data_IF_057686553803
#
_entry.id   IF_057686553803
#
_cell.length_a   1.000
_cell.length_b   1.000
_cell.length_c   1.000
_cell.angle_alpha   90.00
_cell.angle_beta   90.00
_cell.angle_gamma   90.00
#
_symmetry.space_group_name_H-M   'P 1'
#
loop_
_entity.id
_entity.type
_entity.pdbx_description
1 polymer ?
#
# COMPACT_ATOMS: atom_id res chain seq x y z
N UNK A 1 -3.66 -27.75 -17.91
CA UNK A 1 -2.70 -27.21 -16.97
C UNK A 1 -3.27 -26.82 -15.31
N UNK A 2 -3.04 -27.71 -14.99
CA UNK A 2 -3.71 -27.28 -13.28
C UNK A 2 -3.29 -26.16 -12.66
N UNK A 3 -4.08 -25.17 -12.15
CA UNK A 3 -4.11 -23.56 -11.85
C UNK A 3 -3.11 -23.57 -10.84
N UNK A 4 -1.77 -24.59 -10.63
CA UNK A 4 -0.87 -24.82 -9.47
C UNK A 4 0.35 -23.95 -9.98
N UNK A 5 0.83 -23.56 -10.83
CA UNK A 5 1.88 -23.36 -11.63
C UNK A 5 2.04 -21.71 -11.73
N UNK A 6 1.22 -20.94 -12.10
CA UNK A 6 1.06 -19.37 -12.26
C UNK A 6 2.02 -19.15 -11.60
N UNK A 7 3.18 -18.47 -12.33
CA UNK A 7 4.24 -17.13 -11.66
C UNK A 7 3.30 -16.40 -10.86
N UNK A 8 3.89 -15.72 -9.78
CA UNK A 8 3.59 -14.90 -8.69
C UNK A 8 2.96 -13.59 -9.30
N UNK A 9 3.70 -13.28 -10.08
CA UNK A 9 3.22 -12.25 -10.82
C UNK A 9 1.69 -12.10 -12.09
N UNK A 10 1.55 -13.45 -12.57
CA UNK A 10 0.43 -13.60 -13.06
C UNK A 10 -0.64 -13.85 -12.27
N UNK A 11 -0.44 -14.73 -11.00
CA UNK A 11 -1.92 -14.70 -10.03
C UNK A 11 -1.84 -13.78 -9.17
N UNK A 12 -1.31 -12.23 -9.47
CA UNK A 12 -1.97 -10.72 -8.92
C UNK A 12 -1.89 -9.78 -10.40
N UNK A 13 -1.77 -10.25 -11.43
CA UNK A 13 -1.92 -8.88 -12.42
C UNK A 13 -3.23 -10.12 -13.53
N UNK A 14 -3.61 -11.12 -13.60
CA UNK A 14 -4.72 -11.80 -13.61
C UNK A 14 -5.84 -11.00 -12.87
N UNK A 15 -6.29 -11.20 -12.04
CA UNK A 15 -7.57 -10.74 -11.14
C UNK A 15 -7.33 -8.81 -11.32
N UNK A 16 -6.15 -8.47 -10.95
CA UNK A 16 -5.96 -7.15 -11.18
C UNK A 16 -6.73 -6.59 -12.31
N UNK A 17 -6.22 -7.19 -13.68
CA UNK A 17 -7.13 -6.79 -15.23
C UNK A 17 -8.52 -7.23 -15.15
N UNK A 18 -8.94 -8.43 -14.67
CA UNK A 18 -10.10 -8.44 -14.60
C UNK A 18 -11.12 -7.65 -14.13
N UNK A 19 -11.04 -7.20 -13.13
CA UNK A 19 -11.36 -5.78 -12.31
C UNK A 19 -11.43 -5.07 -13.32
N UNK A 20 -11.30 -4.74 -14.28
CA UNK A 20 -11.64 -3.44 -15.32
C UNK A 20 -11.62 -2.14 -14.30
N UNK A 21 -10.62 -1.90 -13.92
CA UNK A 21 -10.34 -0.58 -12.89
C UNK A 21 -10.29 0.29 -13.67
N UNK A 22 -10.96 0.97 -13.60
CA UNK A 22 -10.71 2.76 -14.64
C UNK A 22 -9.17 2.81 -14.55
N UNK A 23 -8.69 3.68 -15.64
CA UNK A 23 -7.23 4.39 -15.54
C UNK A 23 -7.43 5.60 -14.94
N UNK A 24 -7.85 5.38 -13.59
CA UNK A 24 -7.30 6.28 -12.46
C UNK A 24 -6.43 6.17 -11.03
N UNK A 25 -6.50 7.32 -9.97
CA UNK A 25 -5.57 7.22 -9.35
C UNK A 25 -6.02 5.85 -8.55
N UNK A 26 -5.15 4.98 -8.26
CA UNK A 26 -5.60 4.26 -7.41
C UNK A 26 -4.91 4.28 -5.95
N UNK A 27 -5.78 4.39 -4.56
CA UNK A 27 -5.85 4.50 -3.34
C UNK A 27 -5.39 3.67 -2.40
N UNK A 28 -4.16 3.42 -2.12
CA UNK A 28 -3.92 1.85 -1.96
C UNK A 28 -4.05 1.87 -0.18
N UNK A 29 -4.34 1.22 0.51
CA UNK A 29 -4.62 1.33 2.19
C UNK A 29 -2.85 0.41 2.52
N UNK A 30 -1.87 0.92 2.97
CA UNK A 30 -1.10 0.71 3.23
C UNK A 30 -0.52 0.72 5.05
N UNK A 31 -0.42 -0.49 5.54
CA UNK A 31 -0.16 -0.60 7.10
C UNK A 31 1.52 -0.37 7.58
N UNK A 32 2.00 -0.64 6.71
CA UNK A 32 3.70 -0.89 7.16
C UNK A 32 3.87 -2.25 6.94
N UNK A 33 2.81 -3.14 7.23
CA UNK A 33 3.33 -4.45 7.00
C UNK A 33 3.58 -5.22 6.01
N UNK A 34 4.45 -5.95 5.84
CA UNK A 34 5.12 -6.99 4.32
C UNK A 34 4.09 -6.89 3.78
N UNK A 35 2.91 -7.69 3.59
CA UNK A 35 2.00 -7.93 2.60
C UNK A 35 1.21 -6.45 1.74
N UNK A 36 0.79 -5.80 2.83
CA UNK A 36 0.61 -4.13 2.26
C UNK A 36 2.14 -3.60 1.76
N UNK A 37 2.90 -3.29 1.75
CA UNK A 37 4.11 -2.94 1.07
C UNK A 37 4.33 -4.07 -0.37
N UNK A 38 4.33 -5.17 0.08
CA UNK A 38 4.49 -6.03 -1.64
C UNK A 38 3.65 -5.35 -2.43
N UNK A 39 2.20 -5.28 -2.07
CA UNK A 39 1.19 -4.99 -2.86
C UNK A 39 1.30 -3.47 -3.81
N UNK A 40 1.67 -2.57 -2.41
CA UNK A 40 1.90 -1.41 -3.51
C UNK A 40 3.62 -1.28 -4.12
N UNK A 41 4.58 -1.56 -3.91
CA UNK A 41 5.58 -2.08 -4.56
C UNK A 41 5.04 -2.77 -5.92
N UNK A 42 4.33 -4.10 -5.58
CA UNK A 42 3.78 -4.73 -7.22
C UNK A 42 2.96 -3.77 -8.03
N UNK A 43 1.79 -3.26 -7.34
CA UNK A 43 1.34 -2.08 -7.97
C UNK A 43 2.14 -1.36 -8.60
N UNK A 44 2.78 -0.61 -8.18
CA UNK A 44 3.66 0.90 -8.58
C UNK A 44 4.51 -0.14 -9.87
N UNK A 45 5.04 -1.24 -9.46
CA UNK A 45 5.67 -2.24 -10.69
C UNK A 45 4.91 -2.01 -11.94
N UNK A 46 4.02 -2.56 -12.19
CA UNK A 46 2.88 -2.57 -12.63
C UNK A 46 1.81 -1.67 -13.46
N UNK A 47 2.14 -0.20 -12.55
CA UNK A 47 1.63 0.89 -12.72
C UNK A 47 1.17 1.25 -14.70
N UNK A 48 2.10 1.46 -14.88
CA UNK A 48 1.82 1.15 -16.85
C UNK A 48 1.03 0.33 -17.27
N UNK A 49 1.59 -0.71 -17.50
CA UNK A 49 0.35 -1.87 -17.49
C UNK A 49 -0.76 -1.77 -17.42
N UNK A 50 -1.32 -1.33 -16.04
CA UNK A 50 -2.56 -1.46 -16.01
C UNK A 50 -2.87 -0.05 -15.71
N UNK A 51 -2.36 1.05 -16.62
CA UNK A 51 -2.58 2.46 -16.86
C UNK A 51 -3.48 2.90 -15.52
N UNK A 52 -2.51 2.74 -14.08
CA UNK A 52 -2.92 3.45 -12.79
C UNK A 52 -1.88 4.63 -12.58
N UNK A 53 -2.18 5.42 -12.00
CA UNK A 53 -1.47 5.84 -11.35
C UNK A 53 -1.66 5.34 -9.57
N UNK A 54 -0.65 5.41 -8.53
CA UNK A 54 -0.57 4.36 -7.84
C UNK A 54 -0.40 6.01 -6.13
N UNK A 55 -1.29 6.17 -5.38
CA UNK A 55 -1.55 7.26 -3.98
C UNK A 55 -1.44 5.60 -3.23
N UNK A 56 -0.97 6.24 -2.03
CA UNK A 56 -0.84 5.63 -0.71
C UNK A 56 -1.45 6.00 0.67
N UNK A 57 -3.05 5.36 1.14
CA UNK A 57 -2.67 5.98 2.53
C UNK A 57 -2.85 5.13 3.55
N UNK A 58 -2.41 5.73 4.59
CA UNK A 58 -1.36 4.66 5.93
C UNK A 58 -2.99 5.89 6.79
N UNK A 59 -3.16 4.60 7.90
CA UNK A 59 -4.40 4.86 9.10
C UNK A 59 -3.15 4.94 10.07
N UNK A 60 -2.84 6.03 10.46
CA UNK A 60 -2.21 5.60 12.37
C UNK A 60 -3.27 5.46 13.63
N UNK A 61 -3.46 4.37 14.45
CA UNK A 61 -4.10 3.86 14.93
C UNK A 61 -4.22 4.81 16.31
N UNK A 62 -3.93 5.86 16.07
CA UNK A 62 -3.72 6.93 17.87
C UNK A 62 -2.58 6.52 18.56
N UNK A 63 -2.29 7.01 19.67
CA UNK A 63 -1.45 6.77 21.00
C UNK A 63 -1.95 5.32 21.21
N UNK A 64 -1.20 4.89 21.88
CA UNK A 64 -0.89 3.55 23.24
C UNK A 64 -0.45 3.46 24.67
N UNK A 65 -1.36 3.20 25.38
CA UNK A 65 -0.76 2.71 26.73
C UNK A 65 0.42 2.25 26.73
N UNK A 66 0.40 1.01 25.66
CA UNK A 66 1.45 0.55 25.56
C UNK A 66 2.81 1.09 24.57
N UNK A 67 3.52 1.45 25.23
CA UNK A 67 5.06 2.16 24.77
C UNK A 67 5.74 1.10 23.34
N UNK A 68 5.64 0.32 23.29
CA UNK A 68 6.34 -0.71 22.22
C UNK A 68 4.81 -0.75 21.26
N UNK A 69 3.65 -0.58 21.53
CA UNK A 69 2.67 -0.27 20.62
C UNK A 69 2.39 0.89 20.02
N UNK A 70 2.85 1.97 20.49
CA UNK A 70 3.10 3.37 20.05
C UNK A 70 4.48 3.47 19.29
N UNK A 71 5.60 2.95 19.56
CA UNK A 71 6.43 3.01 18.63
C UNK A 71 6.00 2.49 17.20
N UNK A 72 5.78 1.07 17.45
CA UNK A 72 5.36 0.47 16.17
C UNK A 72 4.48 1.41 15.55
N UNK A 73 3.36 1.77 15.67
CA UNK A 73 2.62 2.90 14.86
C UNK A 73 3.25 3.87 14.61
N UNK A 74 3.95 4.23 15.34
CA UNK A 74 4.53 5.79 14.72
C UNK A 74 6.03 5.25 14.03
N UNK A 75 6.34 4.40 13.69
CA UNK A 75 7.10 3.62 13.08
C UNK A 75 6.83 3.52 11.90
N UNK A 76 5.67 2.54 11.66
CA UNK A 76 4.57 2.21 10.55
C UNK A 76 4.58 3.17 9.89
N UNK A 77 3.99 4.59 10.10
CA UNK A 77 3.31 5.78 9.27
C UNK A 77 4.91 6.04 8.78
N UNK A 78 5.98 6.29 9.49
CA UNK A 78 7.42 6.94 9.29
C UNK A 78 7.52 6.00 8.01
N UNK A 79 8.03 4.60 8.15
CA UNK A 79 8.67 3.82 7.31
C UNK A 79 7.31 3.66 5.93
N UNK A 80 6.21 3.99 5.90
CA UNK A 80 5.46 4.04 4.65
C UNK A 80 5.52 5.24 3.60
N UNK A 81 5.75 6.62 5.32
CA UNK A 81 6.05 8.14 4.59
C UNK A 81 7.26 7.99 3.64
N UNK A 82 8.26 7.45 4.13
CA UNK A 82 9.43 7.48 3.65
C UNK A 82 9.77 7.08 2.74
N UNK A 83 8.81 5.50 2.16
CA UNK A 83 9.31 4.65 1.46
C UNK A 83 8.02 5.39 0.04
N UNK A 84 7.22 5.94 0.46
CA UNK A 84 6.69 6.73 -0.40
C UNK A 84 7.59 8.03 -1.46
N UNK A 85 8.04 8.56 -0.27
CA UNK A 85 9.14 9.61 -0.59
C UNK A 85 9.57 9.60 -1.71
N UNK A 86 11.15 8.30 -0.92
CA UNK A 86 11.76 7.64 -1.78
C UNK A 86 11.21 7.23 -3.50
N UNK A 87 10.04 6.68 -3.77
CA UNK A 87 9.71 6.31 -5.33
C UNK A 87 8.48 7.47 -5.79
N UNK A 88 8.36 8.61 -5.29
CA UNK A 88 7.61 9.97 -5.88
C UNK A 88 6.01 9.11 -5.70
N UNK A 89 5.71 9.07 -5.10
CA UNK A 89 4.53 8.11 -4.45
C UNK A 89 3.60 9.72 -3.48
N UNK A 90 2.39 10.23 -3.89
CA UNK A 90 1.33 10.77 -3.13
C UNK A 90 1.14 9.92 -1.75
N UNK A 91 1.42 10.39 -0.62
CA UNK A 91 1.36 9.98 0.80
C UNK A 91 0.27 10.36 1.65
N UNK A 92 -0.93 9.86 1.64
CA UNK A 92 -1.84 10.53 2.59
C UNK A 92 -1.88 9.92 4.17
N UNK A 93 -2.17 10.34 5.54
CA UNK A 93 -2.13 9.71 6.46
C UNK A 93 -3.32 10.94 7.54
N UNK A 94 -3.83 10.09 8.59
CA UNK A 94 -4.35 11.27 9.63
C UNK A 94 -3.74 11.87 10.58
N UNK A 95 -3.51 12.78 11.44
CA UNK A 95 -2.98 12.93 12.52
C UNK A 95 -2.88 12.43 13.36
N UNK A 96 -2.15 11.52 14.24
CA UNK A 96 -1.75 11.12 15.38
C UNK A 96 -2.54 12.09 16.94
N UNK A 97 -3.72 11.56 17.05
CA UNK A 97 -4.53 11.95 18.44
C UNK A 97 -5.49 13.11 17.66
N UNK A 98 -6.13 13.09 16.14
CA UNK A 98 -6.77 13.93 15.54
C UNK A 98 -8.13 13.02 15.33
N UNK A 99 -8.85 12.63 15.56
CA UNK A 99 -10.48 12.06 14.81
C UNK A 99 -10.48 13.00 13.29
N UNK A 100 -10.51 12.40 12.61
CA UNK A 100 -11.42 13.16 11.68
C UNK A 100 -12.41 14.76 11.59
#
# INVERSE_FOLDING_TARGET
MAKQDLAFEHKVIRPLQALALPPQAWLVAVSGGVDSMVLCQVLLRWRKLLKGEVHVAHVHHGPSVNIEQGRYRDLAQQTVREWCAGHDIPFYSNKPGKNF
#
